data_IF_031379119254
#
_entry.id   IF_031379119254
#
_cell.length_a   1.000
_cell.length_b   1.000
_cell.length_c   1.000
_cell.angle_alpha   90.00
_cell.angle_beta   90.00
_cell.angle_gamma   90.00
#
_symmetry.space_group_name_H-M   'P 1'
#
loop_
_entity.id
_entity.type
_entity.pdbx_description
1 polymer ?
#
# COMPACT_ATOMS: atom_id res chain seq x y z
N UNK A 1 -2.66 -0.53 8.13
CA UNK A 1 -2.55 0.29 6.67
C UNK A 1 -2.57 -1.37 5.73
N UNK A 2 -3.50 -1.35 4.89
CA UNK A 2 -3.68 -1.93 3.51
C UNK A 2 -2.10 -2.43 3.29
N UNK A 3 -1.14 -1.78 2.97
CA UNK A 3 0.18 -2.30 2.60
C UNK A 3 0.81 -3.35 3.77
N UNK A 4 0.32 -3.06 5.14
CA UNK A 4 0.72 -4.11 5.90
C UNK A 4 -0.29 -5.51 5.81
N UNK A 5 -1.43 -4.96 5.57
CA UNK A 5 -1.93 -6.48 4.77
C UNK A 5 -1.65 -6.98 3.62
N UNK A 6 -1.41 -6.46 2.94
CA UNK A 6 -0.76 -6.91 1.95
C UNK A 6 0.53 -7.93 1.72
N UNK A 7 1.10 -7.42 2.45
CA UNK A 7 2.71 -7.61 2.72
C UNK A 7 2.51 -9.06 3.87
N UNK A 8 1.88 -8.82 4.83
CA UNK A 8 1.42 -10.29 6.07
C UNK A 8 0.87 -11.26 4.88
N UNK A 9 -0.31 -11.13 4.17
CA UNK A 9 -0.96 -11.94 3.05
C UNK A 9 0.20 -12.79 2.50
N UNK A 10 0.89 -11.79 1.68
CA UNK A 10 1.90 -12.21 0.48
C UNK A 10 3.42 -12.87 1.32
N UNK A 11 3.40 -12.79 2.98
CA UNK A 11 4.02 -13.40 3.22
C UNK A 11 3.79 -14.84 3.61
N UNK A 12 2.16 -15.09 4.27
CA UNK A 12 1.63 -16.09 4.66
C UNK A 12 1.51 -17.06 3.88
N UNK A 13 1.01 -16.61 2.55
CA UNK A 13 1.19 -17.19 1.05
C UNK A 13 2.45 -18.21 0.27
N UNK A 14 3.48 -17.45 1.04
CA UNK A 14 5.33 -17.74 0.80
C UNK A 14 5.31 -18.39 1.64
N UNK A 15 4.91 -18.77 3.08
CA UNK A 15 5.43 -19.61 4.19
C UNK A 15 4.23 -21.05 3.37
N UNK A 16 2.95 -20.94 3.69
CA UNK A 16 2.62 -22.07 3.17
C UNK A 16 2.98 -22.80 1.83
N UNK A 17 3.07 -22.27 0.86
CA UNK A 17 3.68 -22.75 -0.32
C UNK A 17 5.16 -23.28 -0.28
N UNK A 18 6.00 -22.69 0.64
CA UNK A 18 7.32 -23.67 1.56
C UNK A 18 7.40 -24.96 1.73
N UNK A 19 5.72 -24.85 2.93
CA UNK A 19 5.40 -26.38 3.42
C UNK A 19 5.09 -27.40 2.27
N UNK A 20 5.00 -27.17 1.06
CA UNK A 20 4.87 -27.87 -0.25
C UNK A 20 6.29 -28.40 -0.65
N UNK A 21 7.30 -27.69 -0.52
CA UNK A 21 8.57 -27.54 -1.18
C UNK A 21 8.48 -26.44 -2.33
N UNK A 22 7.21 -25.57 -2.72
CA UNK A 22 7.62 -24.46 -3.61
C UNK A 22 7.20 -23.36 -3.12
N UNK A 23 9.05 -22.92 -3.31
CA UNK A 23 9.98 -21.41 -3.51
C UNK A 23 9.60 -20.20 -4.31
N UNK A 24 8.58 -19.48 -3.73
CA UNK A 24 8.12 -18.16 -4.48
C UNK A 24 9.41 -16.94 -4.41
N UNK A 25 9.87 -16.89 -5.63
CA UNK A 25 11.11 -15.50 -5.47
C UNK A 25 10.26 -14.37 -4.20
N UNK A 26 11.10 -13.90 -3.38
CA UNK A 26 10.82 -12.59 -2.94
C UNK A 26 10.21 -11.37 -3.73
N UNK A 27 9.37 -10.25 -3.49
CA UNK A 27 8.54 -9.52 -4.20
C UNK A 27 7.28 -9.70 -4.79
N UNK A 28 6.46 -8.47 -4.19
CA UNK A 28 4.94 -9.27 -4.50
C UNK A 28 4.69 -8.95 -5.66
N UNK A 29 5.01 -8.50 -6.70
CA UNK A 29 4.94 -8.42 -8.22
C UNK A 29 5.39 -10.21 -8.77
N UNK A 30 6.60 -11.04 -8.01
CA UNK A 30 6.53 -12.12 -8.73
C UNK A 30 5.82 -13.23 -7.74
N UNK A 31 4.96 -13.06 -7.00
CA UNK A 31 4.11 -13.68 -6.11
C UNK A 31 2.76 -14.01 -6.83
N UNK A 32 2.80 -11.92 -7.50
CA UNK A 32 1.33 -11.75 -7.71
C UNK A 32 1.01 -12.55 -9.36
N UNK A 33 2.59 -12.46 -9.69
CA UNK A 33 2.70 -13.46 -11.14
C UNK A 33 2.53 -14.44 -11.11
N UNK A 34 2.93 -15.32 -10.41
CA UNK A 34 3.42 -16.98 -10.10
C UNK A 34 2.59 -17.88 -9.67
N UNK A 35 1.87 -17.19 -8.54
CA UNK A 35 0.84 -17.51 -8.07
C UNK A 35 -0.63 -18.23 -9.03
N UNK A 36 -1.29 -17.42 -9.45
CA UNK A 36 -2.22 -17.87 -10.59
C UNK A 36 -1.67 -19.80 -11.66
N UNK A 37 -0.26 -19.54 -11.75
CA UNK A 37 0.21 -20.69 -12.46
C UNK A 37 0.41 -21.76 -11.87
N UNK A 38 0.80 -21.62 -10.56
CA UNK A 38 0.83 -23.02 -9.43
C UNK A 38 -0.37 -23.00 -9.34
N UNK A 39 -1.52 -22.22 -8.86
CA UNK A 39 -2.95 -22.81 -8.86
C UNK A 39 -3.34 -23.47 -9.59
N UNK A 40 -2.89 -23.28 -10.87
CA UNK A 40 -3.62 -24.36 -12.09
C UNK A 40 -2.44 -25.15 -12.50
N UNK A 41 -1.39 -25.55 -12.19
CA UNK A 41 -0.51 -26.39 -12.37
C UNK A 41 -0.96 -27.48 -11.69
N UNK A 42 -1.76 -28.67 -12.47
CA UNK A 42 -2.12 -29.87 -11.74
C UNK A 42 -0.87 -30.77 -11.40
N UNK A 43 0.67 -30.76 -11.89
CA UNK A 43 1.47 -31.56 -11.77
C UNK A 43 2.11 -31.36 -10.14
N UNK A 44 2.11 -30.46 -10.26
CA UNK A 44 2.75 -29.87 -8.83
C UNK A 44 2.00 -30.75 -7.06
N UNK A 45 2.35 -30.71 -6.08
CA UNK A 45 2.13 -31.44 -5.32
C UNK A 45 1.01 -31.09 -4.21
N UNK A 46 0.31 -29.74 -4.44
CA UNK A 46 -0.44 -28.84 -3.77
C UNK A 46 -2.16 -29.51 -4.44
N UNK A 47 -2.60 -29.75 -2.35
CA UNK A 47 -3.71 -30.74 -2.61
C UNK A 47 -5.06 -29.87 -3.15
N UNK A 48 -5.99 -30.36 -3.68
CA UNK A 48 -6.93 -29.72 -4.16
C UNK A 48 -7.76 -28.58 -2.92
N UNK A 49 -8.26 -29.02 -1.78
CA UNK A 49 -8.54 -28.02 -1.12
C UNK A 49 -7.45 -27.07 -0.66
N UNK A 50 -6.69 -27.45 -0.84
CA UNK A 50 -5.57 -26.12 -0.33
C UNK A 50 -5.18 -25.28 -1.74
N UNK A 51 -5.44 -25.79 -2.78
CA UNK A 51 -5.76 -24.86 -4.04
C UNK A 51 -6.85 -23.69 -4.30
N UNK A 52 -7.69 -24.58 -2.99
CA UNK A 52 -9.18 -23.48 -3.12
C UNK A 52 -8.09 -22.49 -2.05
N UNK A 53 -8.09 -22.67 -1.12
CA UNK A 53 -7.59 -21.63 -0.18
C UNK A 53 -6.65 -20.69 -0.77
N UNK A 54 -5.68 -21.04 -1.68
CA UNK A 54 -4.86 -20.26 -2.13
C UNK A 54 -5.36 -19.37 -3.26
N UNK A 55 -6.21 -20.14 -4.02
CA UNK A 55 -7.48 -18.86 -4.89
C UNK A 55 -8.26 -17.72 -3.99
N UNK A 56 -8.72 -18.47 -2.96
CA UNK A 56 -9.39 -17.20 -2.19
C UNK A 56 -8.12 -16.33 -1.40
N UNK A 57 -7.12 -16.45 -0.78
CA UNK A 57 -6.12 -15.85 -0.54
C UNK A 57 -5.52 -14.52 -1.87
N UNK A 58 -5.55 -15.44 -3.12
CA UNK A 58 -5.12 -14.43 -4.27
C UNK A 58 -6.11 -13.54 -4.62
N UNK A 59 -7.37 -13.76 -4.38
CA UNK A 59 -8.48 -12.88 -4.74
C UNK A 59 -8.42 -11.63 -3.76
N UNK A 60 -8.88 -11.97 -2.40
CA UNK A 60 -8.29 -10.94 -1.27
C UNK A 60 -7.05 -10.75 -1.15
N UNK A 61 -6.08 -10.72 -2.06
CA UNK A 61 -4.98 -10.01 -2.10
C UNK A 61 -5.03 -8.82 -3.16
N UNK A 62 -5.43 -9.52 -4.50
CA UNK A 62 -6.12 -8.27 -5.52
C UNK A 62 -7.12 -7.72 -4.85
N UNK A 63 -7.90 -7.54 -3.85
CA UNK A 63 -8.67 -6.59 -3.44
C UNK A 63 -7.75 -5.54 -2.78
N UNK A 64 -6.82 -5.85 -1.83
CA UNK A 64 -5.89 -5.02 -1.40
C UNK A 64 -5.65 -4.36 -2.08
N UNK A 65 -4.99 -4.43 -3.46
CA UNK A 65 -4.04 -4.15 -4.27
C UNK A 65 -5.21 -2.64 -4.70
N UNK A 66 -6.49 -3.17 -5.14
CA UNK A 66 -7.63 -2.13 -5.83
C UNK A 66 -7.80 -1.14 -4.57
N UNK A 67 -7.71 -1.38 -3.65
CA UNK A 67 -8.44 -0.63 -2.74
C UNK A 67 -6.75 0.20 -2.44
N UNK A 68 -5.89 -0.74 -2.31
CA UNK A 68 -4.13 0.61 -2.30
C UNK A 68 -3.95 1.96 -3.55
N UNK A 69 -4.41 0.99 -4.83
CA UNK A 69 -4.39 1.80 -5.87
C UNK A 69 -5.92 2.81 -6.11
N UNK A 70 -6.98 2.33 -5.36
CA UNK A 70 -7.65 3.24 -5.39
C UNK A 70 -7.38 4.96 -4.24
N UNK A 71 -6.97 4.56 -3.40
CA UNK A 71 -6.75 5.43 -2.25
C UNK A 71 -5.41 6.32 -2.35
N UNK A 72 -4.34 6.00 -3.34
CA UNK A 72 -3.32 6.53 -3.54
C UNK A 72 -3.97 7.48 -4.86
N UNK A 73 -5.25 6.93 -5.84
CA UNK A 73 -5.91 7.83 -7.02
C UNK A 73 -6.28 8.81 -5.74
N UNK A 74 -7.15 8.60 -4.85
CA UNK A 74 -7.63 9.84 -4.11
C UNK A 74 -6.65 11.10 -3.36
N UNK A 75 -5.55 10.45 -3.09
CA UNK A 75 -4.51 10.70 -2.22
C UNK A 75 -3.95 12.18 -3.61
N UNK A 76 -3.84 11.75 -4.29
CA UNK A 76 -3.14 12.27 -5.70
C UNK A 76 -4.54 13.25 -6.34
N UNK A 77 -5.36 13.28 -6.17
CA UNK A 77 -7.04 13.85 -6.61
C UNK A 77 -6.61 15.24 -5.51
N UNK A 78 -6.81 15.16 -4.16
CA UNK A 78 -7.07 15.31 -3.04
C UNK A 78 -6.06 16.69 -3.64
N UNK A 79 -4.50 16.11 -3.65
CA UNK A 79 -3.29 16.90 -4.00
C UNK A 79 -3.26 17.89 -5.25
N UNK A 80 -4.37 17.66 -6.18
CA UNK A 80 -3.84 18.35 -7.67
C UNK A 80 -5.23 19.41 -7.16
N UNK A 81 -6.32 19.31 -6.58
CA UNK A 81 -7.12 19.95 -6.26
C UNK A 81 -7.26 21.20 -5.69
N UNK A 82 -5.98 20.86 -4.36
CA UNK A 82 -5.88 21.77 -3.18
C UNK A 82 -4.62 22.76 -3.73
N UNK A 83 -4.75 24.12 -3.53
CA UNK A 83 -3.70 24.70 -4.19
C UNK A 83 -2.46 25.16 -2.54
N UNK A 84 -3.03 24.74 -1.84
CA UNK A 84 -2.17 24.47 -0.56
C UNK A 84 -1.38 23.41 -0.44
N UNK A 85 -1.80 22.17 -0.79
CA UNK A 85 -1.67 20.84 -0.81
C UNK A 85 -0.51 21.03 -2.19
N UNK A 86 -0.70 22.09 -2.63
CA UNK A 86 0.17 21.78 -3.98
C UNK A 86 1.66 23.01 -3.64
N UNK A 87 1.70 23.75 -2.92
CA UNK A 87 2.67 24.69 -2.29
C UNK A 87 3.21 23.69 -1.16
N UNK A 88 2.49 23.06 -0.50
CA UNK A 88 3.46 22.03 0.48
C UNK A 88 3.96 21.19 -0.02
N UNK A 89 3.24 20.74 -0.88
CA UNK A 89 4.30 19.54 -1.82
C UNK A 89 5.53 19.53 -2.57
N UNK A 90 5.85 21.44 -2.87
CA UNK A 90 7.02 21.87 -3.39
C UNK A 90 7.96 21.70 -2.43
N UNK A 91 8.08 21.51 -1.10
CA UNK A 91 9.07 21.49 0.15
C UNK A 91 9.70 20.16 -0.34
N UNK A 92 11.13 20.28 -0.04
CA UNK A 92 12.06 19.22 -0.16
C UNK A 92 11.64 17.95 0.54
N UNK A 93 11.28 16.35 -0.03
CA UNK A 93 10.79 15.62 0.83
C UNK A 93 9.51 15.24 1.18
N UNK A 94 8.54 16.48 1.09
CA UNK A 94 7.20 16.24 1.25
C UNK A 94 6.35 15.81 -0.64
N UNK A 95 6.05 14.95 -0.01
CA UNK A 95 5.07 14.35 -1.42
C UNK A 95 3.53 14.24 -1.21
N UNK A 96 2.85 14.05 -2.09
CA UNK A 96 1.70 14.10 -2.31
C UNK A 96 0.64 13.26 -1.06
N UNK A 97 1.06 12.36 -0.35
CA UNK A 97 0.87 11.49 0.65
C UNK A 97 1.14 12.31 1.89
N UNK A 98 2.09 12.91 2.25
CA UNK A 98 2.53 13.59 3.16
C UNK A 98 1.74 14.93 2.91
N UNK A 99 1.55 16.08 1.80
CA UNK A 99 1.26 17.28 1.89
C UNK A 99 -0.71 17.03 1.95
N UNK A 100 -1.04 15.88 1.26
CA UNK A 100 -2.54 15.81 1.66
C UNK A 100 -2.75 15.73 2.98
N UNK A 101 -1.70 14.71 3.59
CA UNK A 101 -1.91 14.41 4.99
C UNK A 101 -1.67 15.21 6.27
N UNK A 102 -0.95 15.79 5.55
CA UNK A 102 -0.82 17.46 6.57
C UNK A 102 -1.74 18.70 6.76
N UNK A 103 -2.23 18.61 5.04
CA UNK A 103 -3.21 19.35 5.28
C UNK A 103 -4.93 18.36 5.92
N UNK A 104 -4.96 18.07 5.81
CA UNK A 104 -6.15 17.09 6.12
C UNK A 104 -6.23 17.16 8.09
N UNK A 105 -4.65 17.08 8.50
CA UNK A 105 -4.54 17.21 9.79
C UNK A 105 -4.52 18.52 10.49
N UNK A 106 -3.65 19.51 9.39
CA UNK A 106 -3.96 21.15 9.98
C UNK A 106 -5.07 21.63 10.10
N UNK A 107 -6.42 21.21 9.23
CA UNK A 107 -8.01 21.54 9.08
C UNK A 107 -7.55 22.38 8.93
N UNK A 108 -8.53 23.91 9.47
CA UNK A 108 -8.03 25.48 9.21
C UNK A 108 -6.29 25.73 9.42
N UNK A 109 -6.12 26.32 8.70
CA UNK A 109 -4.57 27.25 8.69
C UNK A 109 -4.21 27.93 10.07
N UNK A 110 -5.71 28.42 10.45
CA UNK A 110 -5.96 29.45 11.05
C UNK A 110 -5.83 29.08 12.46
N UNK A 111 -5.78 27.58 12.88
CA UNK A 111 -5.09 27.32 13.99
C UNK A 111 -3.85 27.16 14.36
N UNK A 112 -2.99 28.11 13.58
CA UNK A 112 -1.90 28.45 13.82
C UNK A 112 -1.64 30.21 13.68
N UNK A 113 -0.38 30.72 14.69
CA UNK A 113 -0.52 31.95 15.47
C UNK A 113 0.08 32.46 13.80
N UNK A 114 1.21 31.78 13.41
CA UNK A 114 2.38 32.19 12.01
C UNK A 114 2.52 30.90 11.69
N UNK A 115 3.29 30.52 10.11
CA UNK A 115 3.73 29.63 9.58
C UNK A 115 5.25 29.47 10.41
N UNK A 116 5.41 29.68 11.68
CA UNK A 116 6.83 29.18 12.08
C UNK A 116 6.18 28.14 13.17
N UNK A 117 5.53 28.42 13.98
CA UNK A 117 4.68 27.50 14.50
C UNK A 117 4.17 26.01 13.72
N UNK A 118 3.66 26.92 12.40
CA UNK A 118 3.27 25.18 11.91
C UNK A 118 4.44 24.52 11.06
N UNK A 119 5.06 25.08 11.13
CA UNK A 119 6.76 25.02 10.28
C UNK A 119 7.50 24.03 11.52
N UNK A 120 7.54 24.28 12.51
CA UNK A 120 7.86 23.47 14.17
C UNK A 120 7.05 22.35 13.96
N UNK A 121 5.41 22.40 13.86
CA UNK A 121 4.98 21.43 14.16
C UNK A 121 5.22 20.45 13.27
N UNK A 122 5.41 20.75 12.53
CA UNK A 122 5.35 19.89 11.23
C UNK A 122 7.05 19.00 11.03
N UNK A 123 7.91 19.33 11.94
CA UNK A 123 9.42 18.97 12.03
C UNK A 123 10.15 19.69 11.17
N UNK A 124 9.89 20.63 10.26
CA UNK A 124 10.22 21.19 9.25
C UNK A 124 11.60 22.55 9.47
N UNK A 125 11.50 22.86 10.74
CA UNK A 125 12.14 23.62 11.65
C UNK A 125 13.43 22.66 12.05
N UNK A 126 14.87 23.62 11.99
CA UNK A 126 16.48 22.69 12.20
C UNK A 126 15.75 22.31 13.36
#
# INVERSE_FOLDING_TARGET
>A
SFIKQRTAQANQIRGLLAEFGIVVPRGIQQLQRRLPELVEDADNPLPVLFRTQLSLLQHHMAYLFDVIATLDKQIEQCYRQNALCQRIGKIPGIGPVTASALIATIGKANNFENGRQLAAWLGLVP
#
